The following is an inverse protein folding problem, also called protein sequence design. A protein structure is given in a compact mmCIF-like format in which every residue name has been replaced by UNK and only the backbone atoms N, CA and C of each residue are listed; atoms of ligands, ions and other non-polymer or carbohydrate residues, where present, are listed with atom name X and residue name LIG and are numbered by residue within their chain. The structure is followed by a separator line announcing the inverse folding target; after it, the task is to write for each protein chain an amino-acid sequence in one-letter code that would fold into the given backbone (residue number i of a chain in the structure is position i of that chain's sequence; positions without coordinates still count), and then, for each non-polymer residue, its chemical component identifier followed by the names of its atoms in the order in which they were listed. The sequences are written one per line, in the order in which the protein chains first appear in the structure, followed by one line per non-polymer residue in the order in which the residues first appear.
data_IF_676445152198
#
_entry.id   IF_676445152198
#
_cell.length_a   1.000
_cell.length_b   1.000
_cell.length_c   1.000
_cell.angle_alpha   90.00
_cell.angle_beta   90.00
_cell.angle_gamma   90.00
#
_symmetry.space_group_name_H-M   'P 1'
#
loop_
_entity.id
_entity.type
_entity.pdbx_description
1 polymer ?
#
# COMPACT_ATOMS: atom_id res chain seq x y z
N UNK A 1 22.44 8.82 1.34
CA UNK A 1 21.32 8.97 0.14
C UNK A 1 20.09 8.88 0.51
N UNK A 2 19.42 9.70 0.52
CA UNK A 2 17.92 9.35 0.72
C UNK A 2 17.11 8.67 -0.28
N UNK A 3 17.33 7.37 -0.14
CA UNK A 3 16.61 6.28 -1.02
C UNK A 3 15.03 7.21 -0.97
N UNK A 4 14.00 7.07 -1.82
CA UNK A 4 12.63 7.67 -1.86
C UNK A 4 11.62 6.17 -2.14
N UNK A 5 11.20 6.31 -0.61
CA UNK A 5 10.36 5.07 -0.92
C UNK A 5 9.41 5.10 -1.72
N UNK A 6 9.26 4.00 -2.54
CA UNK A 6 8.19 3.85 -3.31
C UNK A 6 7.09 2.95 -3.59
N UNK A 7 6.06 2.72 -4.16
CA UNK A 7 4.93 1.75 -4.32
C UNK A 7 4.84 1.00 -5.14
N UNK A 8 4.71 -0.51 -5.15
CA UNK A 8 4.81 -1.18 -6.01
C UNK A 8 3.56 -2.40 -6.24
N UNK A 9 2.96 -2.50 -7.36
CA UNK A 9 1.81 -3.46 -7.36
C UNK A 9 2.60 -4.88 -7.49
N UNK A 10 2.25 -5.89 -6.63
CA UNK A 10 3.19 -6.95 -6.89
C UNK A 10 2.29 -7.99 -7.19
N UNK A 11 0.76 -7.68 -7.43
CA UNK A 11 -0.42 -8.51 -8.30
C UNK A 11 -1.35 -7.58 -8.17
N UNK A 12 -2.67 -8.22 -8.67
CA UNK A 12 -3.97 -7.50 -8.60
C UNK A 12 -4.75 -7.09 -7.41
N UNK A 13 -4.44 -7.55 -6.23
CA UNK A 13 -4.58 -7.67 -4.94
C UNK A 13 -3.51 -7.10 -3.91
N UNK A 14 -2.22 -7.19 -4.14
CA UNK A 14 -1.30 -6.42 -2.96
C UNK A 14 -0.41 -5.25 -3.56
N UNK A 15 0.28 -4.67 -2.55
CA UNK A 15 1.51 -3.59 -2.76
C UNK A 15 2.41 -3.53 -1.77
N UNK A 16 3.46 -3.67 -2.05
CA UNK A 16 4.16 -3.20 -1.29
C UNK A 16 5.26 -1.94 -1.63
N UNK A 17 5.66 -1.75 -0.31
CA UNK A 17 6.26 -0.21 -0.08
C UNK A 17 7.95 -0.61 -0.49
N UNK A 18 8.82 -0.17 -0.99
CA UNK A 18 9.66 -0.46 -0.83
C UNK A 18 10.98 0.52 -1.51
N UNK A 19 12.19 0.34 -1.36
CA UNK A 19 13.29 1.54 -2.12
C UNK A 19 13.33 1.63 -3.85
N UNK A 20 12.96 -0.02 -4.09
CA UNK A 20 13.00 -0.61 -5.20
C UNK A 20 12.56 -1.37 -6.10
N UNK A 21 11.82 -2.34 -6.73
CA UNK A 21 11.47 -3.56 -7.35
C UNK A 21 11.76 -4.07 -7.00
N UNK A 22 13.17 -4.13 -7.46
CA UNK A 22 14.38 -5.75 -6.79
C UNK A 22 13.79 -5.97 -5.22
N UNK A 23 13.90 -5.35 -4.17
CA UNK A 23 13.51 -5.41 -3.22
C UNK A 23 12.42 -5.29 -2.89
N UNK A 24 11.25 -4.88 -3.36
CA UNK A 24 9.80 -5.42 -3.31
C UNK A 24 9.57 -6.32 -3.46
N UNK A 25 10.12 -6.95 -4.41
CA UNK A 25 10.28 -8.63 -5.30
C UNK A 25 10.42 -9.56 -4.41
N UNK A 26 11.53 -9.52 -4.03
CA UNK A 26 12.69 -10.56 -2.75
C UNK A 26 11.82 -10.40 -1.53
N UNK A 27 11.19 -9.19 -1.05
CA UNK A 27 10.37 -9.17 0.53
C UNK A 27 9.34 -9.87 0.17
N UNK A 28 8.84 -9.60 -1.04
CA UNK A 28 7.05 -10.16 -1.19
C UNK A 28 6.83 -11.96 -1.68
N UNK A 29 7.97 -12.14 -2.26
CA UNK A 29 8.20 -14.02 -2.58
C UNK A 29 8.52 -14.38 -1.28
N UNK A 30 9.50 -13.91 -0.50
CA UNK A 30 10.13 -14.56 1.13
C UNK A 30 8.59 -14.41 1.82
N UNK A 31 8.51 -13.45 1.64
CA UNK A 31 6.62 -13.19 2.76
C UNK A 31 5.64 -14.27 2.51
N UNK A 32 5.58 -14.64 1.25
CA UNK A 32 4.34 -15.58 0.61
C UNK A 32 4.75 -16.77 0.28
N UNK A 33 6.47 -16.96 0.03
CA UNK A 33 6.55 -18.38 0.01
C UNK A 33 6.45 -18.47 -1.95
N UNK A 34 6.80 -17.53 -2.26
CA UNK A 34 6.70 -17.65 -3.68
C UNK A 34 8.37 -17.71 -4.12
N UNK A 35 8.02 -18.35 -5.76
CA UNK A 35 9.60 -18.80 -6.44
C UNK A 35 9.52 -17.70 -7.72
N UNK A 36 10.66 -17.51 -8.44
CA UNK A 36 11.32 -16.92 -9.71
C UNK A 36 9.81 -17.50 -10.45
N UNK A 37 9.29 -18.63 -10.47
CA UNK A 37 8.22 -18.87 -11.54
C UNK A 37 6.78 -18.69 -11.50
N UNK A 38 6.97 -17.99 -10.30
CA UNK A 38 5.44 -17.57 -9.60
C UNK A 38 5.22 -16.14 -9.89
N UNK A 39 6.32 -15.05 -9.11
CA UNK A 39 6.72 -14.04 -9.26
C UNK A 39 8.02 -13.28 -9.79
N UNK A 40 7.88 -12.60 -11.29
CA UNK A 40 8.85 -12.04 -11.74
C UNK A 40 9.13 -10.55 -11.36
N UNK A 41 9.92 -10.08 -12.09
CA UNK A 41 10.34 -8.33 -11.82
C UNK A 41 9.36 -7.58 -12.40
N UNK A 42 9.54 -8.30 -13.81
CA UNK A 42 8.62 -7.83 -15.10
C UNK A 42 7.00 -7.82 -14.75
N UNK A 43 6.41 -8.51 -14.06
CA UNK A 43 4.72 -8.78 -13.61
C UNK A 43 4.38 -7.16 -12.25
N UNK A 44 5.84 -6.78 -11.89
CA UNK A 44 6.00 -5.36 -10.93
C UNK A 44 5.70 -3.90 -11.50
N UNK A 45 4.53 -3.29 -10.96
CA UNK A 45 4.26 -2.21 -11.74
C UNK A 45 4.96 -0.85 -10.34
N UNK A 46 5.48 0.17 -10.80
CA UNK A 46 6.07 1.41 -9.60
C UNK A 46 4.11 1.75 -9.76
N UNK A 47 3.64 2.38 -8.45
CA UNK A 47 2.30 3.02 -8.61
C UNK A 47 2.48 4.21 -7.94
N UNK A 48 2.13 5.48 -8.27
CA UNK A 48 2.62 6.72 -7.55
C UNK A 48 2.09 6.90 -6.24
N UNK A 49 2.51 7.69 -5.15
CA UNK A 49 2.73 7.50 -3.86
C UNK A 49 0.91 8.20 -3.21
N UNK A 50 0.05 8.91 -4.49
CA UNK A 50 -0.93 9.67 -4.53
C UNK A 50 -2.12 8.49 -4.57
N UNK A 51 -1.85 7.30 -4.91
CA UNK A 51 -2.53 5.86 -4.61
C UNK A 51 -3.09 5.92 -3.53
N UNK A 52 -4.56 5.74 -3.58
CA UNK A 52 -5.22 5.98 -2.25
C UNK A 52 -5.82 4.06 -1.68
N UNK A 53 -5.86 3.86 -0.34
CA UNK A 53 -5.91 2.67 0.01
C UNK A 53 -7.39 3.40 0.75
N UNK A 54 -8.65 1.99 1.62
CA UNK A 54 -9.56 2.30 2.23
C UNK A 54 -9.15 2.47 3.46
N UNK A 55 -9.49 3.15 4.74
CA UNK A 55 -9.39 3.06 5.86
C UNK A 55 -11.13 3.07 6.65
N UNK A 56 -11.63 2.13 7.24
CA UNK A 56 -12.71 2.44 8.00
C UNK A 56 -13.09 3.74 8.36
N UNK A 57 -14.27 4.32 8.21
CA UNK A 57 -14.45 5.74 8.95
C UNK A 57 -14.11 6.04 10.72
N UNK A 58 -14.84 4.76 11.33
CA UNK A 58 -14.32 4.79 12.54
C UNK A 58 -12.83 4.71 13.40
N UNK A 59 -11.80 4.51 12.18
CA UNK A 59 -10.76 3.96 12.48
C UNK A 59 -9.89 5.88 11.96
N UNK A 60 -10.64 6.52 11.09
CA UNK A 60 -9.74 8.17 10.99
C UNK A 60 -9.81 8.88 12.42
N UNK A 61 -9.25 9.27 12.84
CA UNK A 61 -9.32 10.84 13.61
C UNK A 61 -10.25 12.04 13.06
N UNK A 62 -10.22 12.78 13.99
CA UNK A 62 -10.69 14.00 13.82
C UNK A 62 -9.91 14.96 12.93
N UNK A 63 -8.87 14.99 13.13
CA UNK A 63 -7.73 15.77 12.72
C UNK A 63 -7.96 15.67 11.14
N UNK A 64 -7.72 13.83 10.93
CA UNK A 64 -7.87 13.53 9.72
C UNK A 64 -8.78 13.33 8.21
N UNK A 65 -10.42 13.87 9.19
CA UNK A 65 -11.46 13.91 8.63
C UNK A 65 -11.33 15.57 8.02
N UNK A 66 -10.70 16.44 8.76
CA UNK A 66 -10.41 17.65 8.29
C UNK A 66 -9.22 17.62 7.30
N UNK A 67 -8.65 16.43 7.05
CA UNK A 67 -7.99 16.65 5.86
C UNK A 67 -8.40 16.99 4.59
N UNK A 68 -9.44 16.47 4.66
CA UNK A 68 -10.43 17.07 3.48
C UNK A 68 -10.31 14.98 2.26
N UNK A 69 -10.25 14.18 3.18
CA UNK A 69 -10.24 12.96 2.07
C UNK A 69 -12.05 12.56 1.93
N UNK A 70 -11.82 11.80 0.88
CA UNK A 70 -12.75 11.38 0.52
C UNK A 70 -13.55 10.37 1.17
N UNK A 71 -14.85 10.35 1.11
CA UNK A 71 -15.57 9.02 1.92
C UNK A 71 -16.67 8.72 1.27
N UNK A 72 -16.30 7.73 0.88
CA UNK A 72 -16.98 6.68 0.10
C UNK A 72 -17.91 5.96 0.94
N UNK A 73 -19.14 5.30 0.63
CA UNK A 73 -19.57 4.43 0.95
C UNK A 73 -19.73 2.94 0.54
N UNK A 74 -18.86 1.65 0.94
CA UNK A 74 -19.49 0.67 0.11
C UNK A 74 -19.73 -0.77 0.64
N UNK A 75 -21.22 -1.38 0.31
CA UNK A 75 -22.10 -2.08 1.00
C UNK A 75 -22.71 -1.65 2.06
N UNK A 76 -22.45 -2.19 3.66
CA UNK A 76 -22.87 -1.27 4.67
C UNK A 76 -21.55 -0.68 5.24
N UNK A 77 -20.65 -0.46 4.56
CA UNK A 77 -19.52 0.47 5.72
C UNK A 77 -19.51 1.79 4.97
N UNK A 78 -18.79 2.73 5.62
CA UNK A 78 -18.28 4.23 5.16
C UNK A 78 -16.60 3.98 5.20
N UNK A 79 -16.07 4.63 4.21
CA UNK A 79 -14.36 4.43 4.07
C UNK A 79 -13.77 6.04 3.77
N UNK A 80 -12.99 6.15 4.25
CA UNK A 80 -11.82 7.42 3.69
C UNK A 80 -10.86 6.89 2.65
N UNK A 81 -11.12 7.45 1.68
CA UNK A 81 -9.75 7.14 0.45
C UNK A 81 -8.30 8.11 0.91
N UNK A 82 -7.44 7.29 1.44
CA UNK A 82 -6.47 8.08 1.99
C UNK A 82 -5.46 7.78 1.27
N UNK A 83 -4.09 8.58 0.94
CA UNK A 83 -3.43 8.85 0.04
C UNK A 83 -2.06 7.68 0.92
N UNK A 84 -1.52 6.61 0.08
CA UNK A 84 -0.70 6.24 0.55
C UNK A 84 0.72 6.75 1.32
N UNK A 85 1.07 7.70 0.93
CA UNK A 85 1.66 9.10 1.37
C UNK A 85 1.85 9.15 2.75
N UNK A 86 0.40 8.93 3.32
CA UNK A 86 -0.39 9.58 4.68
C UNK A 86 -0.13 8.21 5.15
N UNK A 87 -0.97 6.96 4.86
CA UNK A 87 -0.66 5.88 5.32
C UNK A 87 0.64 5.72 5.71
N UNK A 88 2.06 6.21 5.25
CA UNK A 88 3.13 5.99 5.60
C UNK A 88 3.59 6.53 7.08
N UNK A 89 2.80 7.68 6.97
CA UNK A 89 3.25 8.18 8.53
C UNK A 89 2.20 7.91 9.62
N UNK A 90 1.00 7.96 9.37
CA UNK A 90 -0.16 7.35 9.86
C UNK A 90 0.55 5.64 10.77
N UNK A 91 0.58 4.96 10.02
CA UNK A 91 1.09 3.44 10.38
C UNK A 91 2.72 3.38 10.83
N UNK A 92 3.67 4.41 10.63
CA UNK A 92 5.33 3.98 11.02
C UNK A 92 5.79 3.30 10.46
N UNK A 93 5.03 2.63 8.58
CA UNK A 93 6.04 1.91 7.92
C UNK A 93 7.31 2.09 8.35
N UNK A 94 7.85 0.78 8.34
CA UNK A 94 8.86 0.06 8.09
C UNK A 94 8.85 -0.88 6.80
N UNK A 95 9.41 0.19 5.11
CA UNK A 95 9.98 -0.98 4.47
C UNK A 95 10.99 -1.85 4.55
N UNK A 96 11.44 -2.40 3.58
CA UNK A 96 10.24 -3.04 2.85
C UNK A 96 9.20 -3.68 3.50
N UNK A 97 7.69 -3.25 3.16
CA UNK A 97 6.30 -4.03 3.49
C UNK A 97 5.40 -3.77 3.11
N UNK A 98 4.24 -4.54 3.28
CA UNK A 98 3.04 -4.48 3.03
C UNK A 98 2.30 -2.71 2.50
N UNK A 99 1.61 -2.59 1.62
CA UNK A 99 1.65 -1.06 1.86
C UNK A 99 -0.65 -1.46 1.81
N UNK A 100 -0.84 -2.47 1.32
CA UNK A 100 -2.22 -2.95 1.69
C UNK A 100 -2.20 -4.02 0.87
N UNK A 101 -3.53 -4.68 0.94
CA UNK A 101 -4.01 -5.67 0.45
C UNK A 101 -5.51 -5.64 0.26
N UNK A 102 -6.22 -6.32 -1.11
CA UNK A 102 -7.62 -6.68 -1.39
C UNK A 102 -8.07 -7.66 -1.01
N UNK A 103 -6.82 -8.44 -0.41
CA UNK A 103 -7.69 -10.22 -0.08
C UNK A 103 -7.99 -10.33 1.74
N UNK A 104 -9.37 -10.30 1.73
CA UNK A 104 -9.57 -9.92 3.33
C UNK A 104 -10.53 -11.05 3.05
#
# INVERSE_FOLDING_TARGET
MSNRIKLFRMNDYDWVAAESAELANEWYKRECGLDDSEQTLDMITEEPLTRTFLIPHDEISEEELKMGFEIITYGNGKFARVPFSHMMEREKMKPPCLAGSTEW
#
